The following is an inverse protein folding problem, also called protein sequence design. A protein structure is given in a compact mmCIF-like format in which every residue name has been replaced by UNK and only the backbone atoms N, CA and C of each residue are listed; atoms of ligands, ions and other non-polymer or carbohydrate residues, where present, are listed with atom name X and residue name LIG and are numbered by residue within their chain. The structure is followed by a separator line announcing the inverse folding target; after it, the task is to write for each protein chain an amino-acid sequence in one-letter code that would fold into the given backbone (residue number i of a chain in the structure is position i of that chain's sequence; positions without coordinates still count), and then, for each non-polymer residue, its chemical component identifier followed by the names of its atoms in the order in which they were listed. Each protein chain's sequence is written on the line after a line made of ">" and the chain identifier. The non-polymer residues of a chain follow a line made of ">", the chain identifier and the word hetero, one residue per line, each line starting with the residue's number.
data_IF_822648563890
#
_entry.id   IF_822648563890
#
_cell.length_a   1.000
_cell.length_b   1.000
_cell.length_c   1.000
_cell.angle_alpha   90.00
_cell.angle_beta   90.00
_cell.angle_gamma   90.00
#
_symmetry.space_group_name_H-M   'P 1'
#
loop_
_entity.id
_entity.type
_entity.pdbx_description
1 polymer ?
#
# COMPACT_ATOMS: atom_id res chain seq x y z
N UNK A 1 53.41 11.47 -27.36
CA UNK A 1 53.35 11.35 -25.72
C UNK A 1 52.25 10.13 -25.66
N UNK A 2 53.08 9.27 -25.10
CA UNK A 2 52.74 7.58 -25.05
C UNK A 2 52.05 7.20 -23.45
N UNK A 3 51.69 6.46 -22.81
CA UNK A 3 50.84 5.76 -22.22
C UNK A 3 52.01 5.26 -21.79
N UNK A 4 52.09 4.59 -20.05
CA UNK A 4 52.41 3.95 -18.81
C UNK A 4 51.13 3.58 -17.84
N UNK A 5 50.62 2.37 -17.73
CA UNK A 5 51.65 1.40 -17.64
C UNK A 5 51.49 0.48 -16.37
N UNK A 6 50.92 -0.66 -16.62
CA UNK A 6 50.78 -1.93 -15.67
C UNK A 6 52.32 -2.22 -14.18
N UNK A 7 50.94 -2.85 -13.56
CA UNK A 7 51.17 -3.80 -12.22
C UNK A 7 53.14 -3.99 -12.38
N UNK A 8 53.57 -4.37 -10.91
CA UNK A 8 54.09 -5.73 -10.46
C UNK A 8 54.01 -5.94 -8.94
N UNK A 9 53.08 -7.07 -8.71
CA UNK A 9 53.46 -8.58 -7.71
C UNK A 9 54.17 -7.97 -6.22
N UNK A 10 53.50 -8.70 -5.40
CA UNK A 10 53.56 -10.37 -4.44
C UNK A 10 54.53 -10.18 -3.46
N UNK A 11 54.32 -10.22 -2.26
CA UNK A 11 55.23 -10.88 -1.28
C UNK A 11 54.56 -11.55 0.49
N UNK A 12 54.15 -12.64 0.62
CA UNK A 12 53.60 -14.10 1.74
C UNK A 12 54.04 -13.27 2.91
N UNK A 13 53.25 -13.62 4.08
CA UNK A 13 53.42 -14.57 5.11
C UNK A 13 52.34 -15.23 6.18
N UNK A 14 52.61 -16.72 5.76
CA UNK A 14 51.50 -17.51 6.20
C UNK A 14 50.63 -17.73 7.18
N UNK A 15 49.90 -18.34 7.37
CA UNK A 15 50.10 -19.95 8.13
C UNK A 15 49.83 -20.11 9.23
N UNK A 16 48.75 -20.53 9.81
CA UNK A 16 48.66 -21.53 10.77
C UNK A 16 47.23 -21.96 10.93
N UNK A 17 46.81 -23.24 10.54
CA UNK A 17 45.22 -23.40 11.92
C UNK A 17 45.54 -24.35 12.88
N UNK A 18 44.66 -24.57 13.24
CA UNK A 18 44.62 -26.29 14.45
C UNK A 18 42.66 -26.68 14.59
N UNK A 19 42.27 -27.26 14.32
CA UNK A 19 41.32 -28.01 15.00
C UNK A 19 41.59 -28.63 16.33
N UNK A 20 40.70 -28.60 17.23
CA UNK A 20 40.34 -30.60 17.47
C UNK A 20 39.05 -30.33 19.28
N UNK A 21 38.41 -31.27 19.11
CA UNK A 21 37.31 -31.62 19.38
C UNK A 21 37.90 -32.64 20.87
N UNK A 22 36.91 -32.50 22.24
CA UNK A 22 36.77 -33.60 22.91
C UNK A 22 36.82 -33.45 24.38
N UNK A 23 36.03 -34.12 25.37
CA UNK A 23 35.57 -34.61 26.31
C UNK A 23 35.59 -34.07 27.72
N UNK A 24 34.97 -34.51 28.74
CA UNK A 24 34.86 -34.97 30.01
C UNK A 24 33.60 -34.68 30.70
N UNK A 25 33.27 -35.71 31.45
CA UNK A 25 31.91 -35.30 32.55
C UNK A 25 32.45 -36.36 33.75
N UNK A 26 32.56 -35.64 35.12
CA UNK A 26 32.95 -36.47 36.42
C UNK A 26 31.52 -36.37 37.60
N UNK A 27 31.29 -37.73 37.90
CA UNK A 27 29.82 -37.44 39.43
C UNK A 27 30.39 -37.22 40.82
N UNK A 28 29.78 -37.10 41.96
CA UNK A 28 30.04 -37.38 42.84
C UNK A 28 29.03 -36.52 43.83
N UNK A 29 28.60 -37.45 44.70
CA UNK A 29 27.31 -37.47 45.65
C UNK A 29 28.00 -38.82 47.14
N UNK A 30 27.63 -38.52 48.16
CA UNK A 30 26.44 -37.89 49.06
C UNK A 30 26.81 -38.11 50.42
N UNK A 31 25.98 -37.64 51.45
CA UNK A 31 25.95 -38.00 53.32
C UNK A 31 24.82 -37.57 53.44
N UNK A 32 23.86 -37.53 54.78
CA UNK A 32 22.85 -38.56 55.11
C UNK A 32 22.57 -38.03 56.61
N UNK A 33 20.93 -38.23 57.41
CA UNK A 33 20.80 -38.46 58.88
C UNK A 33 19.92 -36.95 58.64
N UNK A 34 18.10 -37.63 59.02
CA UNK A 34 18.28 -38.73 59.32
C UNK A 34 16.45 -38.52 60.49
N UNK A 35 15.27 -39.29 60.10
CA UNK A 35 14.50 -39.64 60.95
C UNK A 35 13.81 -39.13 61.84
N UNK A 36 12.58 -38.91 62.02
CA UNK A 36 11.24 -39.89 62.22
C UNK A 36 9.98 -39.61 61.53
N UNK A 37 9.21 -40.83 61.67
CA UNK A 37 8.13 -40.74 61.00
C UNK A 37 7.10 -40.15 62.29
N UNK A 38 6.14 -39.71 61.30
CA UNK A 38 4.55 -40.67 61.65
C UNK A 38 3.26 -39.56 61.54
N UNK A 39 2.31 -39.29 60.24
CA UNK A 39 1.13 -40.09 60.55
C UNK A 39 0.05 -39.83 59.34
N UNK A 40 -0.33 -40.30 58.40
CA UNK A 40 -1.50 -40.74 57.25
C UNK A 40 -2.29 -39.40 57.48
N UNK A 41 -2.87 -39.43 55.76
CA UNK A 41 -4.06 -39.15 54.78
C UNK A 41 -4.50 -37.31 54.83
N UNK A 42 -4.74 -37.02 53.66
CA UNK A 42 -5.53 -37.63 52.71
C UNK A 42 -4.86 -36.69 51.26
N UNK A 43 -5.51 -37.89 50.64
CA UNK A 43 -5.09 -37.54 48.66
C UNK A 43 -6.56 -36.09 48.45
N UNK A 44 -5.51 -35.11 48.37
CA UNK A 44 -6.82 -34.01 47.88
C UNK A 44 -6.56 -32.45 47.92
N UNK A 45 -5.15 -32.34 48.11
CA UNK A 45 -4.10 -30.71 48.17
C UNK A 45 -3.07 -31.09 47.32
N UNK A 46 -3.04 -31.92 45.91
CA UNK A 46 -2.04 -31.76 44.74
C UNK A 46 -2.47 -31.24 43.37
N UNK A 47 -3.54 -30.31 43.59
CA UNK A 47 -4.18 -29.60 42.61
C UNK A 47 -4.07 -28.01 42.58
N UNK A 48 -3.34 -27.22 43.51
CA UNK A 48 -3.55 -25.85 43.17
C UNK A 48 -1.83 -25.15 43.34
N UNK A 49 -0.91 -25.59 42.10
CA UNK A 49 0.29 -25.74 42.35
C UNK A 49 0.51 -25.07 41.42
N UNK A 50 0.10 -25.65 39.72
CA UNK A 50 0.80 -25.43 38.51
C UNK A 50 -0.22 -24.32 37.66
N UNK A 51 -1.45 -23.72 38.84
CA UNK A 51 -2.27 -22.64 38.21
C UNK A 51 -1.85 -21.53 38.98
N UNK A 52 -0.59 -21.56 38.96
CA UNK A 52 -0.25 -19.34 39.44
C UNK A 52 1.25 -19.33 38.67
N UNK A 53 1.68 -19.95 37.63
CA UNK A 53 2.74 -19.36 36.53
C UNK A 53 2.29 -18.99 35.31
N UNK A 54 0.87 -18.81 34.86
CA UNK A 54 -0.10 -18.37 34.24
C UNK A 54 -0.69 -16.87 33.80
N UNK A 55 -0.62 -16.00 34.87
CA UNK A 55 -0.99 -14.93 35.40
C UNK A 55 0.10 -13.99 35.56
N UNK A 56 0.57 -13.01 34.92
CA UNK A 56 1.57 -12.02 34.23
C UNK A 56 1.76 -12.07 33.19
N UNK A 57 1.46 -11.90 32.45
CA UNK A 57 1.55 -11.73 30.74
C UNK A 57 -0.21 -11.35 30.29
N UNK A 58 -0.66 -9.86 30.75
CA UNK A 58 -1.72 -9.18 30.64
C UNK A 58 -1.17 -8.39 29.27
N UNK A 59 -0.82 -9.07 28.24
CA UNK A 59 -1.28 -8.98 26.67
C UNK A 59 -2.50 -8.33 27.03
N UNK A 60 -2.83 -7.24 27.32
CA UNK A 60 -3.98 -6.54 26.92
C UNK A 60 -4.02 -6.59 25.50
N UNK A 61 -5.31 -6.53 24.68
CA UNK A 61 -4.97 -6.26 23.36
C UNK A 61 -4.88 -4.82 23.45
N UNK A 62 -3.66 -4.45 22.49
CA UNK A 62 -3.84 -3.11 22.58
C UNK A 62 -4.98 -2.50 21.65
N UNK A 63 -5.51 -1.67 22.04
CA UNK A 63 -6.76 -1.62 21.19
C UNK A 63 -6.81 -0.82 20.86
N UNK A 64 -6.78 -1.94 18.93
CA UNK A 64 -6.39 -1.27 17.74
C UNK A 64 -7.80 -0.57 17.28
N UNK A 65 -7.76 0.93 17.91
CA UNK A 65 -8.79 1.52 17.11
C UNK A 65 -8.93 2.06 15.29
N UNK A 66 -7.87 1.18 14.32
CA UNK A 66 -7.82 1.37 13.30
C UNK A 66 -8.99 0.74 12.67
N UNK A 67 -10.12 1.61 12.10
CA UNK A 67 -11.61 1.46 12.03
C UNK A 67 -12.00 2.17 11.01
N UNK A 68 -12.67 2.33 9.90
CA UNK A 68 -13.04 2.81 8.82
C UNK A 68 -13.88 3.93 9.28
N UNK A 69 -13.79 4.90 9.41
CA UNK A 69 -15.06 6.18 9.87
C UNK A 69 -15.74 6.91 8.62
N UNK A 70 -16.83 6.98 8.96
CA UNK A 70 -17.55 7.95 7.90
C UNK A 70 -17.00 8.67 6.85
N UNK A 71 -17.15 9.47 5.80
CA UNK A 71 -16.53 10.65 5.33
C UNK A 71 -17.46 10.75 4.11
N UNK A 72 -18.57 11.51 4.46
CA UNK A 72 -19.20 12.04 2.83
C UNK A 72 -18.73 12.64 1.95
N UNK A 73 -18.89 12.98 1.16
CA UNK A 73 -18.30 13.50 -0.10
C UNK A 73 -19.26 13.87 -1.26
N UNK A 74 -19.54 15.30 -1.55
CA UNK A 74 -20.96 16.04 -2.60
C UNK A 74 -20.06 15.34 -3.70
N UNK A 75 -20.56 14.33 -4.30
CA UNK A 75 -20.11 13.92 -5.94
C UNK A 75 -20.52 15.28 -7.54
N UNK A 76 -21.89 15.68 -6.89
CA UNK A 76 -22.39 16.13 -8.09
C UNK A 76 -24.28 16.21 -8.05
N UNK A 77 -24.81 16.23 -8.61
CA UNK A 77 -26.62 16.89 -9.08
C UNK A 77 -27.15 15.52 -9.73
N UNK A 78 -27.72 14.77 -8.93
CA UNK A 78 -28.63 13.87 -9.48
C UNK A 78 -29.11 14.19 -11.02
N UNK A 79 -29.22 13.31 -12.16
CA UNK A 79 -30.17 13.27 -13.24
C UNK A 79 -30.99 13.29 -13.38
N UNK A 80 -31.78 12.49 -12.13
CA UNK A 80 -33.24 11.76 -11.98
C UNK A 80 -33.83 12.94 -11.02
N UNK A 81 -33.30 13.28 -9.92
CA UNK A 81 -34.02 13.88 -8.76
C UNK A 81 -33.67 15.09 -8.66
N UNK A 82 -32.82 15.62 -9.66
CA UNK A 82 -31.99 17.18 -9.00
C UNK A 82 -31.41 17.50 -7.88
N UNK A 83 -31.11 16.25 -7.05
CA UNK A 83 -30.80 16.29 -5.62
C UNK A 83 -28.84 16.30 -5.77
N UNK A 84 -28.76 16.57 -4.17
CA UNK A 84 -26.97 16.78 -4.07
C UNK A 84 -26.91 15.41 -4.04
N UNK A 85 -25.92 14.17 -4.54
CA UNK A 85 -25.52 13.04 -4.31
C UNK A 85 -24.30 13.09 -3.43
N UNK A 86 -24.77 12.72 -2.44
CA UNK A 86 -23.44 12.31 -0.95
C UNK A 86 -22.79 11.11 -1.16
N UNK A 87 -21.57 10.44 -1.19
CA UNK A 87 -21.55 9.21 -1.25
C UNK A 87 -20.52 9.23 -0.05
N UNK A 88 -20.02 8.07 1.22
CA UNK A 88 -19.33 7.89 2.12
C UNK A 88 -18.22 7.18 1.57
N UNK A 89 -17.25 8.19 1.05
CA UNK A 89 -15.87 7.50 0.80
C UNK A 89 -15.46 6.84 1.75
N UNK A 90 -15.81 6.64 2.78
CA UNK A 90 -14.47 6.06 3.61
C UNK A 90 -13.40 6.90 3.98
N UNK A 91 -12.90 6.69 5.82
CA UNK A 91 -11.88 7.07 5.73
C UNK A 91 -10.78 6.50 6.78
N UNK A 92 -9.82 5.83 6.90
CA UNK A 92 -9.30 4.91 7.97
C UNK A 92 -8.77 5.93 9.15
N UNK A 93 -9.46 5.50 10.14
CA UNK A 93 -8.83 6.22 11.76
C UNK A 93 -7.45 6.09 12.44
N UNK A 94 -6.67 6.90 11.82
CA UNK A 94 -4.98 6.73 12.48
C UNK A 94 -4.69 7.44 13.85
N UNK A 95 -5.66 7.38 14.47
CA UNK A 95 -5.87 7.86 15.90
C UNK A 95 -7.06 7.55 16.56
N UNK A 96 -6.26 7.17 17.70
CA UNK A 96 -7.60 6.56 19.08
C UNK A 96 -8.08 7.80 20.37
N UNK A 97 -9.11 8.09 20.37
CA UNK A 97 -9.23 9.03 21.52
C UNK A 97 -9.06 10.49 21.52
N UNK A 98 -9.27 10.50 20.15
CA UNK A 98 -8.68 12.01 19.92
C UNK A 98 -10.41 12.75 19.12
N UNK A 99 -10.61 13.87 20.49
CA UNK A 99 -11.68 15.10 19.94
C UNK A 99 -11.02 15.74 18.37
N UNK A 100 -11.87 16.01 17.81
CA UNK A 100 -11.65 17.22 16.82
C UNK A 100 -10.64 17.88 17.03
N UNK A 101 -9.53 18.62 16.73
CA UNK A 101 -8.97 19.70 17.03
C UNK A 101 -9.95 20.56 16.69
N UNK A 102 -9.96 21.66 17.33
CA UNK A 102 -11.15 22.63 17.80
C UNK A 102 -10.44 23.63 16.17
N UNK A 103 -11.14 23.88 15.60
CA UNK A 103 -11.12 24.80 13.98
C UNK A 103 -10.77 26.14 15.05
N UNK A 104 -10.42 27.17 14.61
CA UNK A 104 -10.05 28.80 14.72
C UNK A 104 -11.79 29.15 15.32
N UNK A 105 -12.71 28.91 13.86
CA UNK A 105 -14.04 29.21 14.01
C UNK A 105 -14.77 28.66 15.78
N UNK A 106 -14.44 27.40 16.19
CA UNK A 106 -15.02 26.68 17.10
C UNK A 106 -14.55 27.39 18.38
N UNK A 107 -13.20 27.66 18.17
CA UNK A 107 -12.41 28.51 19.39
C UNK A 107 -13.17 30.18 19.46
N UNK A 108 -13.20 30.06 18.46
CA UNK A 108 -13.96 32.02 18.63
C UNK A 108 -15.29 31.63 18.85
N UNK A 109 -16.36 30.81 18.95
CA UNK A 109 -17.55 30.78 19.28
C UNK A 109 -17.51 30.55 20.87
N UNK A 110 -16.83 29.37 21.18
CA UNK A 110 -16.67 29.17 23.08
C UNK A 110 -16.26 30.31 23.31
N UNK A 111 -15.25 31.43 22.90
CA UNK A 111 -15.12 32.45 23.42
C UNK A 111 -16.50 33.34 23.34
N UNK A 112 -17.24 33.28 22.76
CA UNK A 112 -18.26 34.37 23.30
C UNK A 112 -19.24 33.58 23.98
N UNK A 113 -19.55 32.52 23.94
CA UNK A 113 -20.49 31.20 24.75
C UNK A 113 -19.78 31.64 26.51
N UNK A 114 -18.53 32.08 26.30
CA UNK A 114 -18.13 31.51 27.77
C UNK A 114 -17.37 33.11 27.96
N UNK A 115 -17.59 33.69 27.88
CA UNK A 115 -16.73 35.49 28.09
C UNK A 115 -16.09 35.34 29.27
N UNK A 116 -16.37 34.39 30.16
CA UNK A 116 -16.44 35.29 31.70
C UNK A 116 -14.75 34.54 31.94
N UNK A 117 -14.56 33.40 31.32
CA UNK A 117 -13.60 32.30 31.47
C UNK A 117 -12.70 32.29 30.54
N UNK A 118 -11.43 32.73 31.01
CA UNK A 118 -10.35 32.90 30.37
C UNK A 118 -9.53 32.13 29.16
N UNK A 119 -9.36 32.84 28.23
CA UNK A 119 -9.57 31.85 26.70
C UNK A 119 -8.17 31.08 26.90
N UNK A 120 -7.16 31.12 27.76
CA UNK A 120 -6.53 30.10 27.68
C UNK A 120 -6.99 28.54 28.29
N UNK A 121 -7.26 29.10 29.93
CA UNK A 121 -7.91 27.67 30.08
C UNK A 121 -9.54 27.28 29.45
N UNK A 122 -9.98 28.09 28.79
CA UNK A 122 -11.21 27.61 27.80
C UNK A 122 -10.64 26.61 26.51
N UNK A 123 -9.37 26.97 26.07
CA UNK A 123 -8.43 26.56 25.11
C UNK A 123 -8.12 25.53 25.64
N UNK A 124 -7.36 25.03 27.04
CA UNK A 124 -6.67 23.84 27.50
C UNK A 124 -7.69 22.81 27.96
N UNK A 125 -9.09 23.15 28.37
CA UNK A 125 -10.42 22.21 28.37
C UNK A 125 -10.70 21.52 26.94
N UNK A 126 -10.78 22.43 26.06
CA UNK A 126 -11.30 21.63 24.95
C UNK A 126 -10.12 21.36 24.03
N UNK A 127 -8.61 22.12 24.68
CA UNK A 127 -7.68 21.00 23.90
C UNK A 127 -7.43 19.80 24.38
N UNK A 128 -7.29 18.49 23.41
CA UNK A 128 -7.55 17.16 23.19
C UNK A 128 -5.75 17.40 23.29
N UNK A 129 -5.22 15.84 24.48
CA UNK A 129 -4.00 15.38 23.69
C UNK A 129 -4.14 14.59 21.82
N UNK A 130 -2.98 14.94 21.53
CA UNK A 130 -3.04 14.14 20.48
C UNK A 130 -3.43 12.79 20.56
N UNK A 131 -4.27 12.24 20.01
CA UNK A 131 -4.77 11.17 20.57
C UNK A 131 -3.70 9.74 19.94
N UNK A 132 -3.82 8.77 21.41
CA UNK A 132 -2.47 7.59 20.08
C UNK A 132 -2.72 7.50 18.88
N UNK A 133 -1.40 6.74 18.71
CA UNK A 133 -1.89 5.98 17.07
C UNK A 133 -2.74 4.47 17.36
N UNK A 134 -3.79 4.49 15.90
CA UNK A 134 -4.82 3.53 15.73
C UNK A 134 -3.66 2.26 16.10
N UNK A 135 -2.58 1.67 15.77
CA UNK A 135 -1.63 0.76 15.22
C UNK A 135 -0.39 0.56 16.35
N UNK A 136 -0.22 -0.35 16.56
CA UNK A 136 1.13 -0.46 17.31
C UNK A 136 2.80 -0.16 16.27
N UNK A 137 3.32 0.23 16.94
CA UNK A 137 5.13 -0.16 16.90
C UNK A 137 4.99 1.27 15.42
N UNK A 138 5.69 1.11 15.01
CA UNK A 138 5.64 1.51 13.39
C UNK A 138 4.76 1.53 12.03
N UNK A 139 3.81 1.02 12.38
CA UNK A 139 2.73 0.54 11.48
C UNK A 139 1.67 1.17 11.56
N UNK A 140 0.84 1.95 10.35
CA UNK A 140 -0.24 2.77 10.13
C UNK A 140 -1.21 2.27 9.82
N UNK A 141 -2.37 2.87 10.40
CA UNK A 141 -3.93 2.84 10.01
C UNK A 141 -4.09 3.31 8.55
N UNK A 142 -4.25 2.37 7.96
CA UNK A 142 -4.51 2.73 5.88
C UNK A 142 -5.74 1.76 5.52
N UNK A 143 -6.00 1.82 4.34
CA UNK A 143 -7.28 1.29 3.97
C UNK A 143 -6.90 -0.10 3.57
N UNK A 144 -7.71 -1.39 3.49
CA UNK A 144 -7.32 -2.25 3.33
C UNK A 144 -7.69 -2.97 2.08
N UNK A 145 -9.10 -2.56 1.85
CA UNK A 145 -9.93 -3.18 0.62
C UNK A 145 -10.64 -1.93 0.14
N UNK A 146 -10.73 -1.63 -1.49
CA UNK A 146 -11.65 -0.49 -1.75
C UNK A 146 -12.78 -1.35 -3.01
N UNK A 147 -14.13 -0.55 -3.26
CA UNK A 147 -14.63 -1.02 -4.32
C UNK A 147 -14.68 0.72 -5.48
N UNK A 148 -15.36 0.69 -6.43
CA UNK A 148 -15.74 1.48 -7.04
C UNK A 148 -17.26 1.25 -7.19
N UNK A 149 -17.34 2.83 -7.25
CA UNK A 149 -19.25 3.29 -7.32
C UNK A 149 -19.03 3.95 -8.54
N UNK A 150 -20.02 3.80 -9.06
CA UNK A 150 -20.38 4.73 -10.27
C UNK A 150 -21.73 5.25 -10.26
N UNK A 151 -21.78 6.42 -10.60
CA UNK A 151 -22.49 7.88 -10.09
C UNK A 151 -22.97 7.97 -11.79
N UNK A 152 -24.26 8.33 -11.69
CA UNK A 152 -24.90 9.23 -12.53
C UNK A 152 -25.52 10.55 -12.33
N UNK A 153 -24.26 11.57 -12.59
CA UNK A 153 -24.60 12.93 -12.59
C UNK A 153 -25.72 13.48 -13.02
N UNK A 154 -25.89 14.85 -13.42
CA UNK A 154 -26.41 15.74 -14.46
C UNK A 154 -25.09 16.05 -15.50
N UNK A 155 -23.60 15.79 -15.11
CA UNK A 155 -22.49 16.08 -16.26
C UNK A 155 -22.12 14.93 -16.55
N UNK A 156 -22.57 13.48 -16.46
CA UNK A 156 -22.43 12.28 -16.70
C UNK A 156 -22.14 11.44 -16.00
N UNK A 157 -21.34 10.53 -15.71
CA UNK A 157 -21.33 8.73 -15.06
C UNK A 157 -20.02 9.25 -14.23
N UNK A 158 -20.02 9.46 -13.26
CA UNK A 158 -18.76 9.45 -12.22
C UNK A 158 -18.20 8.34 -11.60
N UNK A 159 -17.22 8.04 -11.59
CA UNK A 159 -16.61 6.51 -10.81
C UNK A 159 -15.79 7.14 -9.45
N UNK A 160 -16.15 6.73 -8.40
CA UNK A 160 -15.73 7.42 -6.81
C UNK A 160 -15.10 5.90 -6.22
N UNK A 161 -13.81 6.01 -5.68
CA UNK A 161 -13.65 5.29 -4.76
C UNK A 161 -13.91 4.65 -3.48
N UNK A 162 -14.13 4.25 -3.21
CA UNK A 162 -14.83 3.78 -1.51
C UNK A 162 -13.68 2.94 -0.80
N UNK A 163 -13.55 3.19 0.31
CA UNK A 163 -13.02 2.61 1.12
C UNK A 163 -13.92 1.78 1.83
N UNK A 164 -13.38 0.06 1.86
CA UNK A 164 -14.28 -0.47 2.31
C UNK A 164 -14.19 -1.35 3.64
N UNK A 165 -12.74 -1.35 4.05
CA UNK A 165 -12.22 -2.03 5.25
C UNK A 165 -10.74 -1.29 5.43
N UNK A 166 -10.35 -1.19 7.00
CA UNK A 166 -8.52 -0.46 7.38
C UNK A 166 -8.20 -1.25 8.26
N UNK A 167 -6.75 -2.12 7.94
CA UNK A 167 -6.20 -2.52 8.49
C UNK A 167 -5.14 -1.30 9.23
N UNK A 168 -4.36 -2.29 10.12
CA UNK A 168 -2.49 -1.98 10.24
C UNK A 168 -2.11 -2.34 9.32
N UNK A 169 -0.95 -1.57 8.46
CA UNK A 169 0.34 -2.01 8.11
C UNK A 169 1.60 -1.50 7.68
N UNK A 170 2.37 -1.97 7.91
CA UNK A 170 3.52 -1.71 8.33
C UNK A 170 4.18 -0.69 6.89
N UNK A 171 5.07 0.45 7.53
CA UNK A 171 5.24 1.40 6.09
C UNK A 171 6.57 0.66 5.63
N UNK A 172 6.66 0.49 4.16
CA UNK A 172 7.91 0.30 3.63
C UNK A 172 8.76 1.44 3.78
N UNK A 173 10.02 0.90 4.13
CA UNK A 173 11.18 1.44 4.64
C UNK A 173 11.98 2.45 3.39
N UNK A 174 11.95 1.09 1.91
CA UNK A 174 11.87 1.59 0.54
C UNK A 174 10.65 1.41 -0.14
N UNK A 175 10.33 2.31 -1.38
CA UNK A 175 9.75 2.52 -2.28
C UNK A 175 9.52 1.09 -2.57
N UNK A 176 8.20 0.78 -2.85
CA UNK A 176 8.23 -0.75 -3.10
C UNK A 176 6.46 -0.70 -3.89
N UNK A 177 6.15 -1.50 -4.58
CA UNK A 177 4.86 -2.15 -4.95
C UNK A 177 4.05 -2.70 -3.61
N UNK A 178 3.07 -1.91 -3.03
CA UNK A 178 2.14 -2.76 -2.11
C UNK A 178 0.77 -3.03 -2.62
N UNK A 179 0.21 -4.09 -2.29
CA UNK A 179 -1.34 -4.43 -2.67
C UNK A 179 -2.18 -3.60 -2.76
N UNK A 180 -3.10 -3.61 -3.47
CA UNK A 180 -4.39 -2.46 -3.32
C UNK A 180 -5.35 -3.29 -3.98
N UNK A 181 -6.23 -4.07 -3.39
CA UNK A 181 -7.39 -4.94 -3.83
C UNK A 181 -8.38 -4.01 -4.11
N UNK A 182 -9.05 -3.74 -5.02
CA UNK A 182 -10.09 -3.04 -5.83
C UNK A 182 -11.17 -4.29 -6.14
N UNK A 183 -12.63 -3.62 -5.70
CA UNK A 183 -13.72 -4.49 -6.14
C UNK A 183 -14.77 -3.62 -7.27
N UNK A 184 -14.50 -3.91 -8.26
CA UNK A 184 -15.10 -3.03 -9.73
C UNK A 184 -16.44 -3.97 -9.86
N UNK A 185 -17.88 -2.88 -10.02
CA UNK A 185 -19.17 -3.27 -10.28
C UNK A 185 -19.99 -4.17 -9.10
N UNK A 186 -19.28 -4.07 -7.89
CA UNK A 186 -19.95 -4.53 -6.72
C UNK A 186 -21.69 -5.08 -6.90
N UNK A 187 -21.94 -5.75 -6.43
CA UNK A 187 -23.34 -6.52 -6.45
C UNK A 187 -24.06 -6.99 -7.63
N UNK A 188 -23.36 -6.85 -8.67
CA UNK A 188 -23.74 -7.57 -10.21
C UNK A 188 -23.19 -8.76 -10.30
N UNK A 189 -23.59 -9.43 -11.34
CA UNK A 189 -22.64 -10.96 -11.71
C UNK A 189 -21.21 -10.40 -12.32
N UNK A 190 -20.99 -9.10 -12.87
CA UNK A 190 -19.71 -8.85 -12.87
C UNK A 190 -18.31 -8.53 -12.89
N UNK A 191 -18.86 -8.43 -11.24
CA UNK A 191 -18.10 -8.21 -9.42
C UNK A 191 -17.07 -8.58 -9.97
N UNK A 192 -15.78 -8.11 -10.07
CA UNK A 192 -14.20 -8.59 -10.15
C UNK A 192 -13.95 -7.50 -9.17
N UNK A 193 -12.95 -8.24 -8.53
CA UNK A 193 -11.72 -7.79 -7.13
C UNK A 193 -10.28 -7.85 -8.17
N UNK A 194 -9.60 -6.65 -8.07
CA UNK A 194 -8.03 -6.93 -9.08
C UNK A 194 -7.30 -6.27 -8.22
N UNK A 195 -6.40 -6.97 -8.08
CA UNK A 195 -4.79 -5.97 -7.31
C UNK A 195 -4.44 -4.72 -7.94
N UNK A 196 -4.96 -4.04 -7.95
CA UNK A 196 -4.37 -2.35 -9.18
C UNK A 196 -3.38 -2.00 -8.65
N UNK A 197 -2.15 -2.75 -7.40
CA UNK A 197 -1.55 -1.92 -6.71
C UNK A 197 -1.01 -0.53 -6.32
N UNK A 198 -0.28 -0.19 -5.65
CA UNK A 198 -0.12 1.01 -5.15
C UNK A 198 1.26 0.82 -4.71
N UNK A 199 1.95 2.65 -4.76
CA UNK A 199 3.75 2.86 -4.66
C UNK A 199 3.52 3.44 -3.60
N UNK A 200 4.42 2.72 -2.41
CA UNK A 200 4.59 3.09 -0.92
C UNK A 200 5.72 3.29 -0.33
N UNK A 201 6.28 4.06 0.22
CA UNK A 201 7.93 3.76 0.91
C UNK A 201 8.76 5.34 0.83
N UNK A 202 9.89 5.30 1.47
CA UNK A 202 10.77 6.09 1.33
C UNK A 202 11.51 6.39 -0.05
N UNK A 203 11.73 7.55 -0.59
CA UNK A 203 12.74 7.32 -1.54
C UNK A 203 13.81 8.49 -1.22
N UNK A 204 15.28 8.24 -1.97
CA UNK A 204 16.70 9.06 -1.44
C UNK A 204 16.28 10.37 -2.29
N UNK A 205 17.30 11.70 -1.80
CA UNK A 205 16.92 13.02 -2.83
C UNK A 205 15.80 13.73 -3.16
N UNK A 206 14.91 13.88 -2.20
CA UNK A 206 13.22 14.52 -2.82
C UNK A 206 12.48 14.03 -3.78
N UNK A 207 13.18 12.53 -3.87
CA UNK A 207 12.45 11.84 -5.26
C UNK A 207 11.16 11.22 -4.40
N UNK A 208 10.09 11.28 -5.68
CA UNK A 208 8.74 10.48 -5.10
C UNK A 208 9.09 8.84 -5.35
N UNK A 209 7.65 8.66 -4.94
CA UNK A 209 7.96 6.92 -5.13
C UNK A 209 6.85 6.77 -5.85
N UNK A 210 6.76 6.43 -7.24
CA UNK A 210 5.75 6.02 -8.16
C UNK A 210 5.78 4.87 -9.24
N UNK A 211 4.68 5.01 -9.59
CA UNK A 211 5.12 3.86 -10.81
C UNK A 211 5.85 3.99 -12.18
N UNK A 212 6.78 3.08 -12.04
CA UNK A 212 7.68 3.08 -13.22
C UNK A 212 7.13 2.25 -14.60
N UNK A 213 6.55 1.47 -14.09
CA UNK A 213 5.85 0.01 -15.12
C UNK A 213 4.66 -0.02 -14.50
N UNK A 214 3.59 0.27 -15.27
CA UNK A 214 1.95 -0.70 -15.20
C UNK A 214 1.64 -1.02 -16.50
N UNK A 215 0.45 -1.47 -16.71
CA UNK A 215 -0.16 -2.82 -17.78
C UNK A 215 -1.58 -1.96 -17.64
N UNK A 216 -1.78 -2.84 -18.88
CA UNK A 216 -3.51 -2.45 -19.17
C UNK A 216 -4.50 -3.93 -19.04
N UNK A 217 -5.41 -3.98 -17.79
CA UNK A 217 -6.28 -5.50 -17.62
C UNK A 217 -7.98 -4.97 -18.53
N UNK A 218 -7.78 -5.71 -19.59
CA UNK A 218 -9.65 -5.89 -19.51
C UNK A 218 -10.63 -6.73 -18.43
N UNK A 219 -11.16 -5.57 -18.40
CA UNK A 219 -12.39 -6.07 -17.34
C UNK A 219 -13.83 -6.10 -17.80
N UNK A 220 -14.82 -7.29 -17.75
CA UNK A 220 -16.32 -7.02 -17.90
C UNK A 220 -16.63 -6.41 -17.19
N UNK A 221 -17.33 -4.85 -18.09
CA UNK A 221 -18.31 -4.31 -17.66
C UNK A 221 -19.37 -4.32 -18.06
N UNK A 222 -20.38 -3.71 -17.70
CA UNK A 222 -21.97 -3.75 -18.30
C UNK A 222 -22.18 -2.60 -19.57
N UNK A 223 -21.19 -1.99 -19.69
CA UNK A 223 -21.10 -1.30 -21.15
C UNK A 223 -20.18 -1.92 -22.04
N UNK A 224 -19.62 -3.40 -21.81
CA UNK A 224 -18.65 -3.96 -22.60
C UNK A 224 -17.17 -3.80 -21.76
N UNK A 225 -15.70 -4.35 -21.90
CA UNK A 225 -14.83 -4.25 -21.47
C UNK A 225 -14.11 -3.48 -21.16
N UNK A 226 -14.14 -2.50 -19.82
CA UNK A 226 -13.49 -1.41 -19.80
C UNK A 226 -11.97 -1.93 -19.49
N UNK A 227 -11.09 -1.07 -19.80
CA UNK A 227 -9.69 -0.97 -19.49
C UNK A 227 -9.00 -0.38 -18.12
N UNK A 228 -8.33 -1.27 -17.14
CA UNK A 228 -8.09 -1.08 -15.52
C UNK A 228 -6.46 -0.45 -15.80
N UNK A 229 -6.23 0.12 -15.31
CA UNK A 229 -4.58 0.23 -15.02
C UNK A 229 -4.07 -0.32 -14.13
N UNK A 230 -3.18 -1.43 -14.09
CA UNK A 230 -2.77 -1.84 -12.83
C UNK A 230 -1.18 -1.73 -13.20
N UNK A 231 -0.62 -1.29 -11.50
CA UNK A 231 0.46 -0.98 -11.33
C UNK A 231 1.73 -2.26 -11.01
N UNK A 232 2.89 -2.66 -11.79
CA UNK A 232 3.59 -3.23 -12.06
C UNK A 232 4.93 -3.26 -11.13
N UNK A 233 5.39 -2.11 -11.25
CA UNK A 233 6.84 -1.63 -10.76
C UNK A 233 7.02 -0.42 -9.99
N UNK A 234 7.39 0.13 -9.17
CA UNK A 234 7.51 0.89 -8.18
C UNK A 234 8.86 1.19 -8.47
N UNK A 235 9.35 2.79 -8.27
CA UNK A 235 10.50 2.67 -8.55
C UNK A 235 10.48 4.77 -7.50
N UNK A 236 11.98 4.98 -7.33
CA UNK A 236 12.38 6.66 -6.85
C UNK A 236 12.59 7.53 -8.26
N UNK A 237 11.56 8.31 -8.66
CA UNK A 237 11.67 8.89 -9.74
C UNK A 237 11.28 10.84 -9.21
N UNK A 238 11.75 10.92 -10.25
CA UNK A 238 11.45 12.95 -10.20
C UNK A 238 10.33 13.41 -10.33
N UNK A 239 10.40 14.64 -9.87
CA UNK A 239 9.09 15.20 -10.37
C UNK A 239 9.12 15.24 -11.51
N UNK A 240 9.64 14.99 -13.11
CA UNK A 240 8.60 14.64 -14.31
C UNK A 240 9.55 13.63 -14.63
N UNK A 241 8.57 12.28 -14.58
CA UNK A 241 9.59 11.08 -15.16
C UNK A 241 8.82 10.18 -16.17
N UNK A 242 9.46 8.76 -16.55
CA UNK A 242 9.01 7.89 -17.58
C UNK A 242 8.04 6.87 -16.97
N UNK A 243 6.84 6.76 -17.33
CA UNK A 243 5.97 5.82 -16.89
C UNK A 243 5.95 4.64 -18.34
N UNK A 244 6.67 3.52 -17.86
CA UNK A 244 6.30 2.83 -18.89
C UNK A 244 4.53 2.16 -18.58
N UNK A 245 3.89 2.03 -19.59
CA UNK A 245 2.15 1.45 -19.68
C UNK A 245 2.63 0.42 -21.15
N UNK A 246 2.00 -0.58 -20.45
CA UNK A 246 2.12 -2.17 -21.42
C UNK A 246 0.70 -1.72 -21.62
N UNK A 247 0.53 -1.69 -23.12
CA UNK A 247 -0.93 -2.46 -23.92
C UNK A 247 -1.06 -3.51 -24.25
N UNK A 248 -1.69 -4.12 -23.96
CA UNK A 248 -2.28 -5.53 -25.22
C UNK A 248 -2.96 -5.39 -25.75
N UNK A 249 -2.57 -5.65 -27.34
CA UNK A 249 -3.22 -5.44 -28.19
C UNK A 249 -3.43 -6.81 -28.66
N UNK A 250 -5.15 -6.91 -28.55
CA UNK A 250 -5.89 -8.23 -28.62
C UNK A 250 -6.56 -7.78 -30.49
N UNK A 251 -6.61 -8.89 -31.90
CA UNK A 251 -6.69 -9.11 -32.85
C UNK A 251 -8.14 -9.64 -32.85
N UNK A 252 -9.32 -9.18 -33.10
CA UNK A 252 -10.34 -9.57 -33.03
C UNK A 252 -11.02 -10.20 -34.78
N UNK A 253 -10.27 -11.63 -34.96
CA UNK A 253 -10.81 -12.43 -36.05
C UNK A 253 -12.30 -12.39 -36.22
N UNK A 254 -13.11 -12.14 -37.14
CA UNK A 254 -14.32 -12.54 -36.79
C UNK A 254 -15.19 -13.65 -36.67
N UNK A 255 -16.05 -13.99 -36.14
CA UNK A 255 -17.31 -15.38 -35.99
C UNK A 255 -16.88 -16.11 -36.37
N UNK A 256 -16.52 -15.54 -37.97
CA UNK A 256 -16.83 -17.13 -38.91
C UNK A 256 -16.17 -18.35 -39.29
N UNK A 257 -15.09 -18.50 -37.75
CA UNK A 257 -14.28 -19.72 -37.92
C UNK A 257 -14.48 -20.70 -37.08
N UNK A 258 -15.05 -21.87 -37.00
CA UNK A 258 -15.43 -22.98 -36.76
C UNK A 258 -14.62 -23.59 -34.92
N UNK A 259 -13.53 -22.86 -35.10
CA UNK A 259 -12.56 -23.52 -34.02
C UNK A 259 -11.58 -22.46 -33.39
N UNK A 260 -12.17 -21.23 -33.23
CA UNK A 260 -11.24 -19.84 -32.46
C UNK A 260 -11.97 -19.97 -30.69
N UNK A 261 -11.92 -21.06 -30.00
CA UNK A 261 -11.98 -21.11 -29.09
C UNK A 261 -10.72 -21.27 -27.74
N UNK A 262 -9.93 -21.71 -28.72
CA UNK A 262 -8.46 -21.56 -27.99
C UNK A 262 -7.55 -20.64 -27.98
N UNK A 263 -7.77 -19.68 -28.10
CA UNK A 263 -6.61 -18.51 -28.64
C UNK A 263 -6.97 -17.46 -27.97
N UNK A 264 -7.93 -16.84 -27.11
CA UNK A 264 -8.88 -15.88 -26.10
C UNK A 264 -8.23 -15.05 -25.26
N UNK A 265 -6.92 -15.96 -24.78
CA UNK A 265 -6.13 -15.90 -24.07
C UNK A 265 -4.67 -15.03 -23.94
N UNK A 266 -4.24 -15.32 -24.50
CA UNK A 266 -2.83 -14.70 -25.39
C UNK A 266 -2.88 -13.27 -25.90
N UNK A 267 -2.51 -12.83 -25.66
CA UNK A 267 -2.10 -10.89 -26.17
C UNK A 267 -1.06 -11.41 -27.09
N UNK A 268 -1.72 -11.05 -28.72
CA UNK A 268 -0.68 -11.37 -29.67
C UNK A 268 0.50 -10.52 -29.76
N UNK A 269 0.51 -9.07 -29.56
CA UNK A 269 1.91 -8.09 -28.79
C UNK A 269 1.67 -7.82 -27.58
N UNK A 270 2.81 -7.21 -26.63
CA UNK A 270 2.57 -5.95 -25.92
C UNK A 270 3.53 -5.23 -26.25
N UNK A 271 2.71 -3.48 -26.42
CA UNK A 271 3.61 -2.82 -26.79
C UNK A 271 3.59 -1.58 -25.34
N UNK A 272 4.94 -1.20 -25.42
CA UNK A 272 5.21 -0.24 -24.26
C UNK A 272 5.46 1.48 -24.95
N UNK A 273 4.74 1.79 -24.79
CA UNK A 273 4.01 3.12 -25.04
C UNK A 273 4.94 4.00 -24.39
N UNK A 274 5.04 4.10 -23.35
CA UNK A 274 5.59 5.06 -22.68
C UNK A 274 4.92 6.73 -22.43
N UNK A 275 4.79 6.86 -21.23
CA UNK A 275 4.42 8.27 -21.07
C UNK A 275 4.97 9.29 -20.03
N UNK A 276 5.53 10.28 -20.65
CA UNK A 276 5.82 11.33 -19.34
C UNK A 276 4.83 11.81 -18.23
N UNK A 277 5.41 11.47 -17.34
CA UNK A 277 3.85 12.00 -16.65
C UNK A 277 4.93 13.30 -15.32
N UNK A 278 4.04 13.86 -15.16
CA UNK A 278 4.05 14.94 -13.95
C UNK A 278 3.39 14.70 -12.69
N UNK A 279 4.22 15.40 -11.83
CA UNK A 279 4.34 15.21 -10.26
C UNK A 279 3.29 16.60 -9.80
N UNK A 280 2.12 16.12 -9.24
CA UNK A 280 1.62 17.72 -8.97
C UNK A 280 1.82 18.18 -7.92
N UNK A 281 3.30 17.87 -7.50
CA UNK A 281 4.23 18.58 -6.00
C UNK A 281 4.80 20.00 -6.70
N UNK A 282 5.24 20.07 -7.89
CA UNK A 282 5.65 21.15 -8.49
C UNK A 282 5.19 21.64 -9.53
N UNK A 283 4.44 22.98 -8.92
CA UNK A 283 3.29 23.70 -9.99
C UNK A 283 4.03 24.57 -11.06
N UNK A 284 5.53 24.68 -11.69
CA UNK A 284 5.81 25.37 -12.70
C UNK A 284 6.53 24.82 -13.45
N UNK A 285 6.85 23.93 -14.06
CA UNK A 285 7.33 23.16 -14.84
C UNK A 285 6.29 22.19 -16.05
N UNK A 286 6.58 22.17 -16.86
CA UNK A 286 5.79 21.08 -18.07
C UNK A 286 7.14 19.65 -18.61
N UNK A 287 6.09 18.92 -17.31
CA UNK A 287 6.97 17.71 -18.04
C UNK A 287 6.68 17.11 -20.05
N UNK A 288 7.69 17.08 -20.49
CA UNK A 288 7.27 16.84 -22.22
C UNK A 288 9.05 15.38 -22.43
N UNK A 289 8.51 14.76 -23.23
CA UNK A 289 9.14 13.77 -24.24
C UNK A 289 10.19 14.78 -24.04
N UNK A 290 11.71 14.74 -24.07
CA UNK A 290 13.20 14.90 -24.61
C UNK A 290 13.73 13.85 -25.12
N UNK A 291 13.13 12.99 -25.17
CA UNK A 291 13.53 11.46 -26.32
C UNK A 291 12.42 10.95 -26.63
N UNK A 292 13.07 10.85 -28.20
CA UNK A 292 11.68 9.78 -28.86
C UNK A 292 12.25 8.68 -29.87
N UNK A 293 11.76 7.43 -29.44
CA UNK A 293 12.23 6.57 -30.21
C UNK A 293 11.44 6.12 -31.77
N UNK A 294 11.79 5.51 -32.40
CA UNK A 294 10.75 5.10 -33.75
C UNK A 294 10.77 3.69 -33.74
N UNK A 295 9.73 2.91 -33.29
CA UNK A 295 9.64 1.31 -33.71
C UNK A 295 8.38 1.05 -34.36
N UNK A 296 9.05 0.42 -35.77
CA UNK A 296 8.26 -0.06 -36.75
C UNK A 296 7.87 -1.67 -36.69
N UNK A 297 6.13 -1.43 -37.03
CA UNK A 297 6.24 -2.85 -36.54
C UNK A 297 5.10 -3.29 -37.71
N UNK A 298 5.68 -4.26 -38.48
CA UNK A 298 4.56 -4.96 -39.76
C UNK A 298 3.97 -6.13 -39.11
N UNK A 299 2.35 -5.71 -39.41
CA UNK A 299 1.33 -6.11 -39.05
C UNK A 299 1.29 -8.17 -40.34
N UNK A 300 0.36 -9.10 -40.13
CA UNK A 300 0.07 -10.36 -40.89
C UNK A 300 -0.30 -9.73 -41.95
N UNK A 301 -0.79 -8.58 -42.26
CA UNK A 301 -1.46 -7.99 -43.68
C UNK A 301 -0.78 -7.16 -44.28
N UNK A 302 0.76 -7.17 -44.38
CA UNK A 302 1.69 -6.47 -44.22
C UNK A 302 1.80 -4.85 -44.08
N UNK A 303 0.95 -4.02 -43.30
CA UNK A 303 0.96 -2.75 -43.00
C UNK A 303 1.70 -2.52 -41.98
N UNK A 304 2.71 -1.43 -42.12
CA UNK A 304 3.76 -1.66 -41.41
C UNK A 304 3.45 -0.14 -40.50
N UNK A 305 2.97 -0.55 -39.26
CA UNK A 305 2.83 0.70 -38.09
C UNK A 305 3.89 1.15 -37.77
N UNK A 306 4.24 2.62 -37.58
CA UNK A 306 5.16 2.67 -37.03
C UNK A 306 4.74 3.34 -35.53
N UNK A 307 5.35 3.74 -34.40
CA UNK A 307 5.38 3.90 -32.61
C UNK A 307 6.19 4.91 -32.52
N UNK A 308 5.96 6.25 -31.76
CA UNK A 308 7.15 6.59 -30.89
C UNK A 308 6.47 6.29 -29.53
N UNK A 309 7.74 5.80 -29.26
CA UNK A 309 8.24 5.58 -27.99
C UNK A 309 8.97 6.28 -27.20
N UNK A 310 8.65 7.26 -26.06
CA UNK A 310 9.25 7.92 -25.12
C UNK A 310 10.49 7.43 -24.56
N UNK A 311 11.38 7.78 -24.78
CA UNK A 311 12.86 7.48 -23.64
C UNK A 311 13.28 8.11 -22.77
N UNK A 312 12.99 9.29 -22.87
CA UNK A 312 12.97 10.38 -21.81
C UNK A 312 12.27 11.40 -21.68
N UNK A 313 12.39 11.61 -19.85
CA UNK A 313 11.24 12.91 -20.10
C UNK A 313 12.17 14.25 -18.83
N UNK A 314 11.66 15.19 -19.32
CA UNK A 314 12.25 16.76 -19.10
C UNK A 314 11.51 17.18 -18.66
N UNK A 315 11.32 18.19 -17.27
CA UNK A 315 10.91 19.70 -17.50
C UNK A 315 11.42 20.86 -18.50
N UNK A 316 10.24 21.10 -18.99
CA UNK A 316 10.85 22.77 -19.99
C UNK A 316 10.10 23.89 -19.03
#
# INVERSE_FOLDING_TARGET
>A
MEPHGYQINNKDVGVFGATQSHLGSIWGRPVNNGFVMETTRTLEEEESFEEALSASASFSPLTTCCTRDQKMKTIGISDTTGEQIEVDVGRCRRRCGGKRQLKKHDVQRLMLENPDVDPRLLFLLHSTPRGEPSCPGEEVCSPSAWRVERLATTEGTVSVTVTESCNCHARPHSCSRQPRPVTLHKGTPLQTTLDLGDCQGHCPHELGCRATKSRTVAVEGPNGSECVTVVDECGCEDACYRASLLQHVYNYTSPDAPQAQASLHTPQRTVSSGGCLLSLVRRNSRCSPIGLDQVSVTQEDGTTRTLYTVTRCGCL
#
